data_IF_862467095600
#
_entry.id   IF_862467095600
#
_cell.length_a   1.000
_cell.length_b   1.000
_cell.length_c   1.000
_cell.angle_alpha   90.00
_cell.angle_beta   90.00
_cell.angle_gamma   90.00
#
_symmetry.space_group_name_H-M   'P 1'
#
loop_
_entity.id
_entity.type
_entity.pdbx_description
1 polymer ?
#
# COMPACT_ATOMS: atom_id res chain seq x y z
N UNK A 1 -37.35 -22.46 -27.15
CA UNK A 1 -37.71 -23.25 -25.70
C UNK A 1 -36.39 -22.98 -25.17
N UNK A 2 -35.64 -21.94 -24.44
CA UNK A 2 -36.61 -21.73 -23.17
C UNK A 2 -37.07 -20.35 -22.94
N UNK A 3 -38.52 -19.96 -22.68
CA UNK A 3 -38.93 -18.80 -22.37
C UNK A 3 -38.69 -18.42 -19.95
N UNK A 4 -38.03 -17.67 -20.06
CA UNK A 4 -38.38 -17.58 -18.74
C UNK A 4 -39.10 -15.90 -19.17
N UNK A 5 -40.52 -16.14 -18.46
CA UNK A 5 -41.83 -15.17 -18.22
C UNK A 5 -41.03 -15.36 -16.57
N UNK A 6 -40.96 -13.78 -16.07
CA UNK A 6 -40.67 -13.68 -14.86
C UNK A 6 -42.21 -12.79 -14.77
N UNK A 7 -43.32 -13.89 -14.18
CA UNK A 7 -44.38 -12.97 -13.53
C UNK A 7 -44.45 -13.15 -12.09
N UNK A 8 -44.36 -11.77 -11.71
CA UNK A 8 -44.40 -11.76 -10.41
C UNK A 8 -44.66 -10.46 -9.67
N UNK A 9 -45.58 -9.68 -9.37
CA UNK A 9 -45.78 -8.85 -8.14
C UNK A 9 -44.91 -7.94 -7.65
N UNK A 10 -45.01 -6.39 -7.95
CA UNK A 10 -45.04 -5.18 -7.50
C UNK A 10 -45.89 -5.44 -5.77
N UNK A 11 -44.86 -5.84 -5.07
CA UNK A 11 -45.11 -5.86 -3.43
C UNK A 11 -44.06 -4.65 -2.89
N UNK A 12 -45.09 -3.69 -2.76
CA UNK A 12 -44.48 -2.34 -1.73
C UNK A 12 -44.45 -3.21 -0.83
N UNK A 13 -42.80 -3.28 0.33
CA UNK A 13 -42.80 -2.76 1.43
C UNK A 13 -41.18 -3.65 1.91
N UNK A 14 -40.06 -3.28 1.86
CA UNK A 14 -39.50 -3.08 3.30
C UNK A 14 -38.23 -2.50 2.31
N UNK A 15 -36.97 -1.32 2.69
CA UNK A 15 -36.24 -0.53 2.11
C UNK A 15 -34.46 -1.11 2.28
N UNK A 16 -34.31 -2.26 2.97
CA UNK A 16 -33.17 -2.46 3.66
C UNK A 16 -32.60 -4.50 3.72
N UNK A 17 -33.74 -5.08 3.55
CA UNK A 17 -34.33 -6.57 3.78
C UNK A 17 -33.66 -7.77 2.77
N UNK A 18 -33.45 -7.05 1.78
CA UNK A 18 -33.18 -8.15 0.69
C UNK A 18 -31.99 -7.68 -0.64
N UNK A 19 -30.47 -7.88 0.20
CA UNK A 19 -29.44 -7.37 -1.35
C UNK A 19 -28.55 -8.79 -1.31
N UNK A 20 -29.60 -10.00 -1.11
CA UNK A 20 -28.90 -11.34 -1.01
C UNK A 20 -29.11 -11.79 -2.37
N UNK A 21 -30.07 -11.63 -3.09
CA UNK A 21 -30.64 -12.27 -4.27
C UNK A 21 -30.80 -12.18 -5.77
N UNK A 22 -29.76 -11.33 -6.39
CA UNK A 22 -29.39 -10.57 -7.41
C UNK A 22 -28.06 -11.22 -8.03
N UNK A 23 -27.96 -12.07 -9.18
CA UNK A 23 -26.33 -12.23 -9.41
C UNK A 23 -25.30 -10.97 -9.54
N UNK A 24 -24.78 -11.38 -9.02
CA UNK A 24 -23.39 -10.66 -8.46
C UNK A 24 -22.70 -10.02 -9.67
N UNK A 25 -23.13 -9.28 -10.11
CA UNK A 25 -22.44 -8.39 -11.51
C UNK A 25 -21.28 -7.26 -10.73
N UNK A 26 -20.01 -8.14 -10.92
CA UNK A 26 -18.96 -7.97 -10.27
C UNK A 26 -18.46 -6.80 -11.39
N UNK A 27 -18.59 -5.44 -11.27
CA UNK A 27 -18.35 -4.75 -12.14
C UNK A 27 -16.74 -4.41 -12.32
N UNK A 28 -16.01 -4.91 -13.73
CA UNK A 28 -14.27 -4.63 -13.40
C UNK A 28 -14.21 -3.65 -14.58
N UNK A 29 -13.12 -3.16 -13.60
CA UNK A 29 -13.02 -2.01 -13.94
C UNK A 29 -11.77 -1.99 -15.51
N UNK A 30 -10.75 -3.07 -15.07
CA UNK A 30 -9.72 -3.35 -15.65
C UNK A 30 -10.11 -4.41 -16.73
N UNK A 31 -10.62 -4.50 -18.16
CA UNK A 31 -11.04 -5.46 -18.85
C UNK A 31 -10.07 -4.99 -19.93
N UNK A 32 -9.93 -5.69 -20.91
CA UNK A 32 -9.22 -6.20 -22.51
C UNK A 32 -10.30 -5.80 -23.18
N UNK A 33 -9.49 -5.30 -24.68
CA UNK A 33 -10.61 -5.20 -25.43
C UNK A 33 -12.35 -5.69 -25.52
N UNK A 34 -11.69 -7.07 -25.36
CA UNK A 34 -12.82 -8.17 -25.30
C UNK A 34 -13.87 -7.85 -24.15
N UNK A 35 -13.94 -7.14 -23.19
CA UNK A 35 -14.46 -6.82 -22.24
C UNK A 35 -14.22 -7.72 -20.86
N UNK A 36 -13.14 -8.73 -21.44
CA UNK A 36 -12.92 -9.50 -19.81
C UNK A 36 -11.44 -8.61 -18.93
N UNK A 37 -11.86 -9.95 -17.78
CA UNK A 37 -11.05 -8.87 -17.14
C UNK A 37 -9.49 -9.46 -17.47
N UNK A 38 -8.31 -8.62 -16.80
CA UNK A 38 -6.95 -8.76 -17.25
C UNK A 38 -6.46 -10.00 -16.37
N UNK A 39 -5.90 -10.70 -17.11
CA UNK A 39 -5.28 -11.79 -16.95
C UNK A 39 -3.90 -11.19 -16.21
N UNK A 40 -3.68 -11.59 -14.78
CA UNK A 40 -2.30 -11.18 -14.57
C UNK A 40 -0.88 -11.42 -15.22
N UNK A 41 -1.09 -12.94 -15.72
CA UNK A 41 -0.09 -13.50 -16.52
C UNK A 41 -0.01 -13.01 -17.69
N UNK A 42 -0.74 -12.82 -18.21
CA UNK A 42 -0.78 -12.17 -19.48
C UNK A 42 -0.57 -10.56 -19.36
N UNK A 43 -0.75 -10.00 -18.86
CA UNK A 43 -0.65 -8.53 -18.48
C UNK A 43 0.93 -8.00 -17.47
N UNK A 44 1.68 -9.33 -17.43
CA UNK A 44 3.20 -9.66 -17.06
C UNK A 44 3.70 -9.86 -17.76
N UNK A 45 3.72 -10.89 -19.04
CA UNK A 45 3.47 -10.93 -19.93
C UNK A 45 4.02 -10.07 -21.13
N UNK A 46 2.72 -9.45 -21.78
CA UNK A 46 2.67 -8.35 -22.46
C UNK A 46 3.17 -7.11 -22.32
N UNK A 47 2.70 -6.83 -21.47
CA UNK A 47 2.91 -5.68 -20.57
C UNK A 47 3.73 -4.78 -19.65
N UNK A 48 4.21 -5.88 -18.75
CA UNK A 48 5.31 -5.64 -17.54
C UNK A 48 6.49 -5.75 -18.23
N UNK A 49 6.93 -6.99 -18.77
CA UNK A 49 8.83 -7.52 -18.94
C UNK A 49 8.92 -6.69 -20.04
N UNK A 50 8.12 -6.33 -21.23
CA UNK A 50 8.07 -5.30 -21.88
C UNK A 50 8.43 -3.72 -21.49
N UNK A 51 8.10 -3.39 -20.74
CA UNK A 51 8.12 -2.34 -20.00
C UNK A 51 9.65 -1.95 -19.39
N UNK A 52 9.56 -2.89 -18.82
CA UNK A 52 11.00 -3.51 -18.00
C UNK A 52 12.08 -3.02 -18.83
N UNK A 53 12.23 -4.23 -19.92
CA UNK A 53 13.57 -3.82 -20.79
C UNK A 53 13.32 -2.64 -21.40
N UNK A 54 12.29 -1.71 -22.30
CA UNK A 54 12.72 -0.53 -22.36
C UNK A 54 12.80 0.94 -20.99
N UNK A 55 13.07 0.66 -19.98
CA UNK A 55 13.45 0.81 -19.18
C UNK A 55 14.53 0.63 -18.65
N UNK A 56 15.55 -0.37 -19.29
CA UNK A 56 16.84 -1.24 -19.37
C UNK A 56 16.92 -1.84 -17.91
N UNK A 57 15.72 -2.62 -17.14
CA UNK A 57 15.83 -2.63 -15.88
C UNK A 57 15.82 -4.63 -16.85
N UNK A 58 16.16 -5.43 -15.53
CA UNK A 58 16.45 -6.70 -15.91
C UNK A 58 15.14 -7.23 -15.52
N UNK A 59 14.28 -8.27 -16.50
CA UNK A 59 12.92 -9.05 -16.27
C UNK A 59 13.14 -9.93 -15.44
N UNK A 60 13.54 -9.82 -13.74
CA UNK A 60 13.62 -10.83 -12.86
C UNK A 60 12.46 -10.70 -11.83
N UNK A 61 12.05 -11.99 -10.79
CA UNK A 61 11.15 -11.81 -10.22
C UNK A 61 11.11 -10.47 -9.20
N UNK A 62 12.77 -10.23 -8.52
CA UNK A 62 12.77 -9.43 -7.87
C UNK A 62 11.87 -7.53 -8.21
N UNK A 63 12.24 -7.55 -9.72
CA UNK A 63 11.50 -6.16 -10.47
C UNK A 63 10.07 -6.88 -11.34
N UNK A 64 9.56 -7.92 -10.38
CA UNK A 64 8.31 -8.29 -10.88
C UNK A 64 7.21 -6.82 -10.37
N UNK A 65 5.62 -7.17 -10.89
CA UNK A 65 4.85 -6.01 -10.38
C UNK A 65 4.75 -5.90 -8.97
N UNK A 66 5.22 -6.61 -7.88
CA UNK A 66 4.89 -6.50 -6.70
C UNK A 66 6.00 -5.32 -6.20
N UNK A 67 7.26 -5.10 -7.37
CA UNK A 67 8.32 -3.88 -7.06
C UNK A 67 7.66 -2.45 -6.35
N UNK A 68 6.47 -2.54 -7.82
CA UNK A 68 5.89 -1.17 -7.04
C UNK A 68 5.33 -1.12 -5.75
N UNK A 69 4.65 -2.08 -5.65
CA UNK A 69 4.29 -1.70 -4.24
C UNK A 69 5.24 -1.65 -2.60
N UNK A 70 6.55 -2.35 -3.17
CA UNK A 70 7.74 -2.21 -2.32
C UNK A 70 8.19 -0.68 -2.72
N UNK A 71 8.05 -0.22 -3.88
CA UNK A 71 8.61 1.24 -3.72
C UNK A 71 7.65 2.25 -3.08
N UNK A 72 6.21 2.21 -3.72
CA UNK A 72 5.00 2.94 -2.37
C UNK A 72 5.39 2.51 -1.04
N UNK A 73 5.33 1.76 -0.76
CA UNK A 73 5.68 1.18 0.69
C UNK A 73 7.45 2.34 1.27
N UNK A 74 8.15 1.83 0.43
CA UNK A 74 9.56 2.57 0.40
C UNK A 74 9.90 4.28 0.62
N UNK A 75 8.94 4.92 0.16
CA UNK A 75 8.80 6.34 -0.18
C UNK A 75 7.86 6.82 0.72
N UNK A 76 6.54 5.89 1.43
CA UNK A 76 6.14 6.69 2.44
C UNK A 76 6.98 6.38 3.71
N UNK A 77 7.29 5.32 3.89
CA UNK A 77 8.01 5.48 4.93
C UNK A 77 9.53 6.10 5.23
N UNK A 78 10.27 6.35 3.84
CA UNK A 78 10.96 7.30 3.87
C UNK A 78 10.74 8.76 4.43
N UNK A 79 9.44 9.27 4.17
CA UNK A 79 8.49 10.42 4.67
C UNK A 79 8.44 10.60 6.13
N UNK A 80 8.26 9.71 6.83
CA UNK A 80 7.57 9.44 8.30
C UNK A 80 5.97 9.02 8.31
N UNK A 81 5.81 8.32 7.23
CA UNK A 81 4.08 7.85 7.55
C UNK A 81 4.66 7.07 8.47
N UNK A 82 2.91 7.16 9.30
CA UNK A 82 3.12 5.77 10.46
C UNK A 82 3.06 4.67 9.94
N UNK A 83 3.15 3.29 10.55
CA UNK A 83 3.49 2.03 9.72
C UNK A 83 1.87 1.34 9.77
N UNK A 84 1.33 1.36 11.00
CA UNK A 84 0.02 1.20 11.03
C UNK A 84 -0.86 2.09 9.88
N UNK A 85 -0.90 3.35 9.94
CA UNK A 85 -1.61 3.79 8.63
C UNK A 85 -0.94 2.84 7.36
N UNK A 86 0.02 2.73 7.00
CA UNK A 86 0.83 1.94 6.02
C UNK A 86 0.03 0.67 6.01
N UNK A 87 0.30 0.15 7.09
CA UNK A 87 -0.63 -0.98 6.81
C UNK A 87 -1.97 -1.05 6.51
N UNK A 88 -2.69 -0.47 7.13
CA UNK A 88 -4.22 -0.25 6.88
C UNK A 88 -4.84 -0.02 4.93
N UNK A 89 -3.74 0.73 4.52
CA UNK A 89 -4.10 1.12 3.07
C UNK A 89 -3.50 0.02 2.45
N UNK A 90 -2.56 -0.47 2.76
CA UNK A 90 -1.67 -1.59 2.14
C UNK A 90 -3.06 -3.06 2.36
N UNK A 91 -3.70 -3.24 2.70
CA UNK A 91 -4.97 -4.16 3.68
C UNK A 91 -4.31 -5.23 3.73
N UNK A 92 -3.20 -4.86 4.78
CA UNK A 92 -2.77 -5.79 5.86
C UNK A 92 -3.50 -5.86 6.99
N UNK A 93 -3.43 -7.08 7.32
CA UNK A 93 -4.39 -7.56 8.64
C UNK A 93 -3.86 -7.39 9.77
N UNK A 94 -2.45 -7.84 9.78
CA UNK A 94 -1.57 -7.58 10.66
C UNK A 94 -0.45 -6.46 10.75
N UNK A 95 -0.06 -4.86 11.35
CA UNK A 95 0.46 -4.22 11.07
C UNK A 95 2.24 -4.83 11.53
N UNK A 96 2.14 -5.82 11.90
CA UNK A 96 4.00 -6.89 12.02
C UNK A 96 3.99 -7.21 10.68
N UNK A 97 3.50 -7.80 10.20
CA UNK A 97 3.29 -7.95 8.28
C UNK A 97 4.40 -6.71 7.97
N UNK A 98 3.86 -5.77 7.71
CA UNK A 98 4.48 -4.43 7.60
C UNK A 98 5.23 -4.02 8.23
N UNK A 99 5.59 -4.08 9.00
CA UNK A 99 7.10 -3.71 9.74
C UNK A 99 7.89 -4.86 9.45
N UNK A 100 7.93 -6.28 9.76
CA UNK A 100 8.91 -7.03 9.32
C UNK A 100 9.20 -7.13 7.94
N UNK A 101 8.44 -6.82 6.98
CA UNK A 101 8.45 -7.04 5.28
C UNK A 101 9.23 -5.19 4.68
N UNK A 102 9.01 -4.58 6.19
CA UNK A 102 9.94 -2.69 5.32
C UNK A 102 10.54 -2.28 6.28
N UNK A 103 11.17 -3.11 7.59
CA UNK A 103 11.62 -2.21 9.06
C UNK A 103 13.18 -1.62 8.04
N UNK A 104 13.79 -2.59 7.38
CA UNK A 104 15.16 -2.50 6.59
C UNK A 104 15.16 -0.86 5.94
N UNK A 105 13.93 -0.60 5.03
CA UNK A 105 13.58 0.46 4.73
C UNK A 105 13.72 1.92 5.71
N UNK A 106 13.36 1.39 6.58
CA UNK A 106 13.87 3.00 7.72
C UNK A 106 14.86 3.94 7.87
N UNK A 107 15.36 4.68 7.08
CA UNK A 107 16.33 5.58 7.79
C UNK A 107 16.67 5.33 9.15
N UNK A 108 18.36 5.39 9.53
CA UNK A 108 18.51 4.78 10.74
C UNK A 108 18.00 6.08 11.71
N UNK A 109 16.74 5.46 12.19
CA UNK A 109 15.89 6.58 13.07
C UNK A 109 16.93 6.80 14.51
N UNK A 110 17.94 6.70 14.55
CA UNK A 110 19.18 7.36 15.64
C UNK A 110 19.13 9.02 15.04
N UNK A 111 19.25 9.07 14.35
CA UNK A 111 19.54 10.57 13.68
C UNK A 111 18.19 11.37 14.05
N UNK A 112 17.28 11.16 13.07
CA UNK A 112 15.83 11.40 13.01
C UNK A 112 15.47 11.55 14.28
N UNK A 113 15.44 10.25 15.13
CA UNK A 113 14.99 11.08 16.74
C UNK A 113 15.72 11.68 17.78
N UNK A 114 17.12 11.66 17.20
CA UNK A 114 17.81 13.10 17.50
C UNK A 114 17.49 14.67 17.13
N UNK A 115 17.38 14.09 15.79
CA UNK A 115 16.80 15.96 15.22
C UNK A 115 15.33 16.08 15.88
N UNK A 116 14.07 15.02 16.01
CA UNK A 116 13.75 15.58 16.28
C UNK A 116 13.35 15.84 17.62
N UNK A 117 14.15 15.89 18.44
CA UNK A 117 14.34 15.71 20.19
C UNK A 117 14.81 17.28 19.85
N UNK A 118 15.98 17.18 19.63
CA UNK A 118 16.42 18.46 19.35
C UNK A 118 15.80 19.79 18.78
N UNK A 119 14.67 19.46 17.54
CA UNK A 119 13.83 20.64 17.20
C UNK A 119 13.08 20.75 18.63
N UNK A 120 12.72 19.95 18.87
CA UNK A 120 11.25 20.04 20.07
C UNK A 120 11.90 20.67 21.25
N UNK A 121 13.60 20.41 21.98
CA UNK A 121 13.98 21.27 22.84
C UNK A 121 15.00 22.56 22.20
N UNK A 122 15.41 22.73 21.11
CA UNK A 122 16.50 23.61 20.72
C UNK A 122 15.06 25.20 20.68
N UNK A 123 14.14 25.12 20.70
CA UNK A 123 13.27 26.02 20.85
C UNK A 123 12.95 26.79 22.48
N UNK A 124 14.05 26.52 23.52
CA UNK A 124 14.23 27.35 24.60
C UNK A 124 14.98 28.59 24.18
N UNK A 125 14.79 30.03 24.41
CA UNK A 125 15.49 30.86 24.15
C UNK A 125 16.26 31.05 25.36
N UNK A 126 17.42 30.53 25.41
CA UNK A 126 18.81 30.94 26.44
C UNK A 126 19.25 29.83 26.96
N UNK A 127 18.50 28.52 26.44
CA UNK A 127 19.45 27.44 26.31
C UNK A 127 20.77 27.36 25.73
N UNK A 128 21.99 27.95 25.96
CA UNK A 128 23.12 27.98 25.18
C UNK A 128 23.76 26.62 25.82
N UNK A 129 24.50 25.78 24.99
CA UNK A 129 25.08 24.87 24.79
C UNK A 129 25.10 24.03 26.43
N UNK A 130 24.60 22.88 26.97
CA UNK A 130 24.47 21.99 28.00
C UNK A 130 25.92 21.67 27.71
N UNK A 131 27.45 22.11 28.31
CA UNK A 131 28.30 21.37 28.12
C UNK A 131 28.05 19.90 28.70
N UNK A 132 27.90 18.95 27.64
CA UNK A 132 28.09 17.16 27.99
C UNK A 132 29.13 17.25 28.14
N UNK A 133 30.06 16.52 29.55
CA UNK A 133 31.28 16.31 29.73
C UNK A 133 31.09 15.02 29.37
N UNK A 134 31.91 15.09 28.35
CA UNK A 134 32.76 13.67 27.75
C UNK A 134 33.30 12.57 29.33
N UNK A 135 31.86 11.75 29.24
CA UNK A 135 32.93 10.78 30.28
C UNK A 135 33.43 9.49 29.23
N UNK A 136 34.82 9.63 29.64
CA UNK A 136 35.64 8.51 29.31
C UNK A 136 35.00 7.14 30.08
N UNK A 137 34.59 6.43 29.46
CA UNK A 137 34.28 4.98 29.81
C UNK A 137 35.25 4.35 29.68
N UNK A 138 36.05 4.14 30.85
CA UNK A 138 37.11 3.32 31.00
C UNK A 138 36.68 1.79 31.26
#
# INVERSE_FOLDING_TARGET
MSSFLCSGQILAKDPISNWFSCEQYQIVIFTTRQGTPISRTEWNRFVWKPALLRADVPATRENGFHALRHHFASVLLERGVDIRALAEFLGHAEPGFTLRTYTHLMPSSRDRMRKAIDDTWGTIPGASALDVPSREIS
#
